data_IF_126836954418
#
_entry.id   IF_126836954418
#
_cell.length_a   1.000
_cell.length_b   1.000
_cell.length_c   1.000
_cell.angle_alpha   90.00
_cell.angle_beta   90.00
_cell.angle_gamma   90.00
#
_symmetry.space_group_name_H-M   'P 1'
#
loop_
_entity.id
_entity.type
_entity.pdbx_description
1 polymer ?
#
# COMPACT_ATOMS: atom_id res chain seq x y z
N UNK A 1 -24.22 12.95 -2.48
CA UNK A 1 -23.55 14.05 -2.67
C UNK A 1 -21.92 13.58 -2.25
N UNK A 2 -21.25 13.02 -2.58
CA UNK A 2 -19.86 12.38 -2.64
C UNK A 2 -19.19 13.74 -1.80
N UNK A 3 -18.79 13.62 -0.56
CA UNK A 3 -17.63 14.44 0.17
C UNK A 3 -16.58 13.97 -0.35
N UNK A 4 -15.71 15.01 -1.29
CA UNK A 4 -14.37 14.97 -1.60
C UNK A 4 -13.67 15.00 -0.16
N UNK A 5 -13.10 13.76 0.22
CA UNK A 5 -11.81 13.94 1.09
C UNK A 5 -10.62 14.69 0.49
N UNK A 6 -10.69 15.89 0.67
CA UNK A 6 -9.51 16.60 0.48
C UNK A 6 -8.03 15.95 1.41
N UNK A 7 -7.34 15.17 0.88
CA UNK A 7 -6.16 14.52 1.59
C UNK A 7 -5.19 16.00 1.40
N UNK A 8 -5.07 16.25 2.79
CA UNK A 8 -4.36 17.59 3.72
C UNK A 8 -2.69 17.41 3.22
N UNK A 9 -2.24 18.34 1.84
CA UNK A 9 -0.93 18.46 1.64
C UNK A 9 0.34 18.08 2.76
N UNK A 10 -0.30 18.69 4.26
CA UNK A 10 0.75 18.38 5.30
C UNK A 10 0.97 16.85 5.70
N UNK A 11 -0.15 15.97 5.34
CA UNK A 11 0.38 14.57 5.18
C UNK A 11 1.22 14.30 4.36
N UNK A 12 1.41 14.54 2.82
CA UNK A 12 1.77 14.03 2.14
C UNK A 12 3.37 14.58 2.33
N UNK A 13 3.51 15.40 3.03
CA UNK A 13 5.10 15.85 3.19
C UNK A 13 5.67 14.93 4.22
N UNK A 14 4.98 14.25 5.17
CA UNK A 14 5.71 13.34 6.21
C UNK A 14 6.10 12.03 5.19
N UNK A 15 5.53 11.84 4.06
CA UNK A 15 6.17 10.55 3.62
C UNK A 15 7.54 11.00 2.43
N UNK A 16 8.19 12.63 2.66
CA UNK A 16 8.67 12.42 1.66
C UNK A 16 10.11 12.29 2.07
N UNK A 17 10.61 11.81 3.17
CA UNK A 17 12.03 11.43 3.30
C UNK A 17 12.67 10.25 3.10
N UNK A 18 12.15 9.20 2.32
CA UNK A 18 12.81 7.82 2.16
C UNK A 18 13.05 7.91 0.54
N UNK A 19 13.68 7.70 0.20
CA UNK A 19 13.88 7.57 -1.45
C UNK A 19 12.96 7.03 -2.00
N UNK A 20 12.38 7.09 -3.28
CA UNK A 20 11.05 6.47 -3.85
C UNK A 20 11.46 5.29 -4.28
N UNK A 21 12.72 4.73 -4.51
CA UNK A 21 13.33 3.64 -5.08
C UNK A 21 13.26 2.80 -3.88
N UNK A 22 13.60 3.05 -2.84
CA UNK A 22 13.62 2.45 -1.65
C UNK A 22 12.26 1.86 -0.85
N UNK A 23 10.81 2.98 -1.13
CA UNK A 23 9.64 2.41 -1.15
C UNK A 23 9.47 1.73 -2.06
N UNK A 24 9.44 1.81 -2.84
CA UNK A 24 8.98 0.66 -3.69
C UNK A 24 9.33 -0.51 -3.33
N UNK A 25 11.05 -0.90 -3.71
CA UNK A 25 11.78 -1.81 -3.73
C UNK A 25 11.09 -2.81 -1.75
N UNK A 26 10.28 -1.65 -0.64
CA UNK A 26 10.07 -2.42 0.20
C UNK A 26 8.47 -3.21 -0.13
N UNK A 27 7.87 -1.85 -0.82
CA UNK A 27 6.67 -2.89 -1.08
C UNK A 27 6.02 -3.77 -2.30
N UNK A 28 7.16 -4.24 -2.71
CA UNK A 28 7.37 -5.10 -3.76
C UNK A 28 7.91 -6.19 -3.12
N UNK A 29 8.80 -6.16 -2.46
CA UNK A 29 8.66 -7.04 -1.46
C UNK A 29 7.98 -7.75 -0.24
N UNK A 30 7.36 -6.46 0.18
CA UNK A 30 6.48 -7.03 1.05
C UNK A 30 5.23 -8.04 0.28
N UNK A 31 4.70 -7.59 -1.03
CA UNK A 31 3.64 -8.43 -1.63
C UNK A 31 4.27 -9.79 -2.07
N UNK A 32 5.76 -9.63 -2.26
CA UNK A 32 5.72 -10.95 -2.74
C UNK A 32 6.08 -11.91 -1.34
N UNK A 33 5.62 -12.04 -0.17
CA UNK A 33 5.52 -12.50 0.71
C UNK A 33 4.78 -13.80 0.44
N UNK A 34 4.72 -14.95 1.02
CA UNK A 34 3.99 -15.92 0.32
C UNK A 34 2.78 -16.39 1.22
N UNK A 35 2.46 -15.24 1.90
CA UNK A 35 1.19 -15.73 2.55
C UNK A 35 -0.13 -14.31 2.06
N UNK A 36 0.31 -13.41 0.86
CA UNK A 36 -0.02 -12.97 0.22
C UNK A 36 -0.52 -13.09 -1.47
N UNK A 37 0.25 -14.52 -1.85
CA UNK A 37 -0.46 -15.17 -2.65
C UNK A 37 -1.05 -16.19 -1.83
N UNK A 38 -1.79 -16.84 -1.28
CA UNK A 38 -2.55 -17.52 -0.61
C UNK A 38 -4.55 -17.24 -0.79
N UNK A 39 -5.07 -18.15 -1.19
CA UNK A 39 -6.23 -17.61 -1.85
C UNK A 39 -7.03 -17.32 -0.51
N UNK A 40 -6.63 -17.60 0.88
CA UNK A 40 -7.43 -17.98 2.09
C UNK A 40 -7.23 -15.95 2.27
N UNK A 41 -6.51 -15.87 2.02
CA UNK A 41 -5.80 -14.20 2.93
C UNK A 41 -6.75 -13.55 1.79
N UNK A 42 -6.47 -13.64 0.35
CA UNK A 42 -6.95 -12.97 -0.51
C UNK A 42 -9.01 -12.67 0.12
N UNK A 43 -9.53 -13.74 0.32
CA UNK A 43 -10.95 -14.16 0.61
C UNK A 43 -11.03 -13.16 2.38
N UNK A 44 -10.16 -13.17 2.70
CA UNK A 44 -10.33 -12.50 4.34
C UNK A 44 -10.22 -11.14 4.04
N UNK A 45 -9.45 -10.30 3.56
CA UNK A 45 -8.93 -9.30 3.02
C UNK A 45 -9.91 -8.79 2.27
N UNK A 46 -10.55 -9.91 1.28
CA UNK A 46 -12.16 -9.18 0.17
C UNK A 46 -12.99 -9.36 0.71
N UNK A 47 -13.22 -9.87 2.03
CA UNK A 47 -14.72 -10.19 2.96
C UNK A 47 -14.32 -9.37 3.70
N UNK A 48 -14.04 -8.65 4.18
CA UNK A 48 -13.37 -8.28 5.48
C UNK A 48 -13.96 -6.19 5.11
N UNK A 49 -14.56 -5.76 5.91
CA UNK A 49 -14.98 -4.83 5.73
C UNK A 49 -13.96 -3.95 6.74
N UNK A 50 -13.04 -4.06 7.69
CA UNK A 50 -12.23 -3.70 7.82
C UNK A 50 -10.71 -4.29 8.52
N UNK A 51 -9.97 -4.23 7.72
CA UNK A 51 -8.83 -5.38 7.89
C UNK A 51 -7.53 -4.48 8.17
N UNK A 52 -6.99 -5.27 8.85
CA UNK A 52 -5.82 -4.66 9.77
C UNK A 52 -4.51 -5.48 9.24
N UNK A 53 -3.92 -5.30 8.86
CA UNK A 53 -2.19 -5.56 8.67
C UNK A 53 -1.51 -5.61 9.89
N UNK A 54 -1.42 -6.42 11.01
CA UNK A 54 -0.42 -6.36 12.11
C UNK A 54 1.30 -6.64 11.60
N UNK A 55 2.14 -6.02 11.58
CA UNK A 55 3.38 -5.56 11.86
C UNK A 55 3.87 -5.08 12.84
N UNK A 56 4.72 -6.77 13.82
CA UNK A 56 5.29 -6.15 15.11
C UNK A 56 3.87 -5.54 15.46
N UNK A 57 4.75 -4.04 16.06
CA UNK A 57 3.99 -3.04 17.21
C UNK A 57 2.92 -2.34 16.38
N UNK A 58 2.71 -1.89 15.17
CA UNK A 58 2.08 -1.57 14.40
C UNK A 58 1.04 -2.36 13.61
N UNK A 59 0.12 -1.52 13.42
CA UNK A 59 -1.44 -2.11 13.12
C UNK A 59 -1.74 -1.04 11.70
N UNK A 60 -1.86 -1.54 10.40
CA UNK A 60 -1.71 -1.17 9.23
C UNK A 60 -2.86 -1.03 8.41
N UNK A 61 -3.65 -0.38 8.64
CA UNK A 61 -5.80 -0.73 7.48
C UNK A 61 -4.66 -1.06 6.58
N UNK A 62 -5.35 -2.32 5.91
CA UNK A 62 -4.96 -2.34 4.43
C UNK A 62 -5.50 -1.23 3.43
N UNK A 63 -6.57 -0.76 3.54
CA UNK A 63 -6.68 0.59 2.60
C UNK A 63 -5.44 1.02 2.70
N UNK A 64 -5.12 1.71 3.38
CA UNK A 64 -3.43 2.25 2.96
C UNK A 64 -2.31 1.38 2.12
N UNK A 65 -2.27 0.05 2.61
CA UNK A 65 -1.49 -0.14 1.75
C UNK A 65 -2.06 0.02 0.06
N UNK A 66 -3.66 -0.01 0.02
CA UNK A 66 -4.01 -0.78 -1.72
C UNK A 66 -3.56 1.25 -2.11
N UNK A 67 -3.88 2.11 -1.03
CA UNK A 67 -3.16 3.35 -1.85
C UNK A 67 -1.99 3.74 -1.78
N UNK A 68 -0.95 2.69 -1.53
CA UNK A 68 0.29 2.76 -1.34
C UNK A 68 0.80 2.22 -2.67
N UNK A 69 0.28 1.29 -3.25
CA UNK A 69 0.33 0.57 -4.53
C UNK A 69 -0.02 1.64 -5.33
N UNK A 70 -1.21 1.79 -5.28
CA UNK A 70 -2.17 2.82 -6.20
C UNK A 70 -0.83 3.98 -6.33
N UNK A 71 -0.44 4.55 -5.80
CA UNK A 71 0.45 5.64 -5.53
C UNK A 71 1.67 5.38 -6.87
N UNK A 72 2.32 4.35 -5.89
CA UNK A 72 3.17 3.55 -6.58
C UNK A 72 3.00 3.36 -8.33
N UNK A 73 1.79 2.70 -8.57
CA UNK A 73 1.79 2.27 -10.23
C UNK A 73 1.35 3.68 -10.86
N UNK A 74 0.50 5.00 -10.34
CA UNK A 74 0.42 5.88 -10.76
C UNK A 74 1.57 6.87 -11.27
N UNK A 75 2.90 6.68 -9.95
CA UNK A 75 4.20 7.34 -10.21
C UNK A 75 5.67 7.50 -11.13
N UNK A 76 5.40 5.80 -10.89
CA UNK A 76 6.52 5.28 -11.54
C UNK A 76 6.80 4.97 -13.32
N UNK A 77 6.98 5.36 -13.81
CA UNK A 77 7.13 5.58 -15.55
C UNK A 77 7.26 3.77 -15.16
N UNK A 78 6.87 2.94 -16.38
CA UNK A 78 6.98 1.55 -16.53
C UNK A 78 8.64 1.03 -16.90
N UNK A 79 9.72 1.32 -16.69
CA UNK A 79 10.49 0.47 -16.49
C UNK A 79 10.58 -0.94 -16.41
N UNK A 80 10.29 -1.20 -17.72
CA UNK A 80 9.99 -2.54 -18.22
C UNK A 80 11.92 -2.42 -18.57
N UNK A 81 12.05 -3.63 -18.19
CA UNK A 81 13.61 -4.40 -18.43
C UNK A 81 13.63 -5.73 -18.55
N UNK A 82 13.38 -6.72 -19.42
CA UNK A 82 13.24 -8.01 -19.42
C UNK A 82 14.29 -9.05 -18.85
#
# INVERSE_FOLDING_TARGET
>A
MPSHIDMSSSDALRFSGCSSDVTQEYLSNFFRLPWCSRLWVIQEVSAGNSVLILFGAFQIPWDHVGLAVAFIERWLPQTIDV
#
